data_IF_262267230168
#
_entry.id   IF_262267230168
#
_cell.length_a   1.000
_cell.length_b   1.000
_cell.length_c   1.000
_cell.angle_alpha   90.00
_cell.angle_beta   90.00
_cell.angle_gamma   90.00
#
_symmetry.space_group_name_H-M   'P 1'
#
loop_
_entity.id
_entity.type
_entity.pdbx_description
1 polymer ?
#
# COMPACT_ATOMS: atom_id res chain seq x y z
N UNK A 1 0.55 -40.64 -18.96
CA UNK A 1 1.57 -40.73 -18.63
C UNK A 1 2.64 -39.05 -18.60
N UNK A 2 2.57 -38.36 -17.59
CA UNK A 2 3.12 -37.00 -17.12
C UNK A 2 3.22 -36.95 -16.31
N UNK A 3 4.45 -37.04 -15.38
CA UNK A 3 4.74 -37.23 -13.96
C UNK A 3 5.06 -35.68 -14.03
N UNK A 4 4.53 -34.89 -14.20
CA UNK A 4 4.91 -33.46 -12.90
C UNK A 4 5.85 -32.98 -12.22
N UNK A 5 7.62 -33.47 -11.88
CA UNK A 5 7.78 -33.41 -10.80
C UNK A 5 8.02 -32.12 -10.89
N UNK A 6 7.48 -31.10 -9.92
CA UNK A 6 7.59 -30.02 -8.94
C UNK A 6 9.12 -30.04 -8.38
N UNK A 7 9.87 -28.93 -8.87
CA UNK A 7 11.14 -28.49 -8.45
C UNK A 7 11.26 -28.66 -7.44
N UNK A 8 12.29 -29.50 -7.01
CA UNK A 8 12.95 -29.56 -5.46
C UNK A 8 13.22 -28.62 -4.82
N UNK A 9 12.41 -27.70 -4.56
CA UNK A 9 12.54 -25.98 -3.72
C UNK A 9 14.20 -26.31 -2.88
N UNK A 10 15.24 -26.19 -2.98
CA UNK A 10 16.22 -25.68 -2.42
C UNK A 10 16.01 -25.48 -0.69
N UNK A 11 16.29 -26.51 0.55
CA UNK A 11 15.88 -25.92 2.02
C UNK A 11 17.28 -24.97 2.18
N UNK A 12 17.05 -24.05 2.59
CA UNK A 12 17.99 -23.57 3.58
C UNK A 12 18.01 -23.54 4.72
N UNK A 13 18.98 -24.14 5.86
CA UNK A 13 19.12 -23.70 7.24
C UNK A 13 18.97 -22.94 7.56
N UNK A 14 18.57 -22.49 8.92
CA UNK A 14 18.42 -21.02 9.69
C UNK A 14 19.63 -20.21 8.88
N UNK A 15 20.84 -20.40 9.52
CA UNK A 15 22.13 -19.85 9.07
C UNK A 15 22.15 -19.63 7.66
N UNK A 16 21.91 -20.16 6.81
CA UNK A 16 22.24 -20.09 5.63
C UNK A 16 21.26 -18.61 4.80
N UNK A 17 20.01 -19.12 5.57
CA UNK A 17 18.44 -18.13 5.28
C UNK A 17 19.29 -16.30 5.72
N UNK A 18 19.38 -16.35 7.17
CA UNK A 18 19.89 -15.60 8.06
C UNK A 18 20.26 -14.36 7.00
N UNK A 19 21.69 -14.14 6.23
CA UNK A 19 22.20 -12.95 5.74
C UNK A 19 21.38 -12.82 4.71
N UNK A 20 20.39 -13.60 3.68
CA UNK A 20 19.80 -13.22 2.61
C UNK A 20 18.39 -12.76 2.97
N UNK A 21 17.54 -13.11 4.59
CA UNK A 21 16.42 -12.41 4.84
C UNK A 21 17.41 -11.15 5.44
N UNK A 22 18.24 -10.87 6.21
CA UNK A 22 18.85 -9.29 6.67
C UNK A 22 19.43 -8.81 5.24
N UNK A 23 19.48 -9.17 4.34
CA UNK A 23 20.04 -8.38 3.30
C UNK A 23 18.34 -7.86 2.55
N UNK A 24 16.94 -8.80 1.85
CA UNK A 24 15.54 -8.58 2.13
C UNK A 24 15.09 -7.64 2.69
N UNK A 25 15.30 -7.20 4.12
CA UNK A 25 15.05 -6.10 4.20
C UNK A 25 15.76 -5.25 5.01
N UNK A 26 16.99 -5.07 4.73
CA UNK A 26 17.78 -3.67 4.44
C UNK A 26 17.58 -2.89 3.47
N UNK A 27 17.44 -3.48 2.09
CA UNK A 27 16.80 -3.30 0.65
C UNK A 27 15.31 -2.59 1.19
N UNK A 28 14.56 -2.75 1.95
CA UNK A 28 13.24 -1.67 2.10
C UNK A 28 12.53 -2.60 3.20
N UNK A 29 11.73 -1.36 3.62
CA UNK A 29 10.86 -2.30 4.57
C UNK A 29 9.96 -3.23 4.24
N UNK A 30 9.55 -4.43 4.84
CA UNK A 30 8.91 -5.02 5.03
C UNK A 30 7.92 -5.41 6.23
N UNK A 31 7.17 -5.67 5.87
CA UNK A 31 6.01 -6.83 6.68
C UNK A 31 6.12 -7.84 7.24
N UNK A 32 6.10 -8.13 8.42
CA UNK A 32 6.24 -9.56 9.29
C UNK A 32 5.42 -10.91 8.47
N UNK A 33 4.07 -10.42 7.50
CA UNK A 33 3.95 -11.24 6.76
C UNK A 33 4.60 -11.31 5.60
N UNK A 34 4.80 -10.56 4.99
CA UNK A 34 6.29 -10.88 3.55
C UNK A 34 7.24 -11.04 4.11
N UNK A 35 7.88 -11.35 5.08
CA UNK A 35 8.99 -12.28 5.95
C UNK A 35 8.80 -13.43 6.18
N UNK A 36 7.65 -13.84 6.69
CA UNK A 36 7.24 -15.01 7.10
C UNK A 36 7.00 -15.76 5.31
N UNK A 37 6.54 -15.04 4.19
CA UNK A 37 6.15 -15.67 2.88
C UNK A 37 7.78 -16.01 2.64
N UNK A 38 8.90 -14.97 2.67
CA UNK A 38 10.19 -14.80 1.80
C UNK A 38 10.72 -16.32 2.90
N UNK A 39 10.68 -16.29 3.86
CA UNK A 39 11.70 -17.46 5.02
C UNK A 39 10.83 -18.91 4.40
N UNK A 40 9.35 -19.52 4.56
CA UNK A 40 8.67 -20.46 3.73
C UNK A 40 8.96 -20.57 2.06
N UNK A 41 9.34 -19.54 1.31
CA UNK A 41 10.15 -19.88 -0.30
C UNK A 41 11.46 -20.26 0.28
N UNK A 42 12.25 -19.99 1.24
CA UNK A 42 13.63 -20.33 1.20
C UNK A 42 13.68 -21.98 1.99
N UNK A 43 12.49 -22.76 1.83
CA UNK A 43 12.08 -23.90 2.50
C UNK A 43 12.48 -24.49 4.26
N UNK A 44 12.68 -23.34 5.13
CA UNK A 44 12.76 -23.31 5.83
C UNK A 44 11.37 -23.70 7.28
N UNK A 45 11.79 -24.70 8.06
CA UNK A 45 10.44 -24.75 8.75
C UNK A 45 9.79 -24.06 9.61
N UNK A 46 8.82 -23.60 9.81
CA UNK A 46 7.55 -22.80 10.94
C UNK A 46 8.37 -22.06 12.32
N UNK A 47 8.86 -22.78 12.59
CA UNK A 47 9.46 -22.69 13.53
C UNK A 47 10.90 -22.10 13.49
N UNK A 48 11.66 -22.43 12.58
CA UNK A 48 12.94 -22.07 12.67
C UNK A 48 12.77 -20.87 11.80
N UNK A 49 11.78 -20.57 11.54
CA UNK A 49 11.03 -19.16 10.49
C UNK A 49 10.65 -17.82 11.70
N UNK A 50 9.93 -18.93 12.82
CA UNK A 50 9.55 -17.94 13.58
C UNK A 50 10.89 -17.33 15.12
N UNK A 51 11.77 -17.97 14.67
CA UNK A 51 13.08 -17.98 15.49
C UNK A 51 13.81 -16.45 14.87
N UNK A 52 13.56 -16.97 13.71
CA UNK A 52 14.89 -15.81 12.78
C UNK A 52 14.10 -14.73 12.41
N UNK A 53 12.46 -14.95 12.51
CA UNK A 53 11.68 -13.25 12.53
C UNK A 53 12.02 -13.01 13.76
N UNK A 54 11.54 -13.52 15.12
CA UNK A 54 12.46 -12.37 16.49
C UNK A 54 13.71 -11.97 16.29
N UNK A 55 14.24 -12.70 15.90
CA UNK A 55 15.93 -12.29 15.70
C UNK A 55 16.08 -10.91 14.60
N UNK A 56 15.27 -10.98 13.79
CA UNK A 56 15.20 -9.93 12.91
C UNK A 56 14.92 -8.49 13.47
N UNK A 57 13.38 -9.22 14.55
CA UNK A 57 13.00 -7.81 15.27
C UNK A 57 13.87 -7.06 16.23
N UNK A 58 14.70 -8.03 16.73
CA UNK A 58 15.65 -7.49 18.09
C UNK A 58 16.66 -7.10 17.47
N UNK A 59 17.14 -7.08 16.59
CA UNK A 59 17.91 -6.58 15.79
C UNK A 59 17.84 -5.46 14.79
N UNK A 60 15.76 -5.25 14.93
CA UNK A 60 16.01 -3.94 14.32
C UNK A 60 15.57 -3.95 12.61
N UNK A 61 15.98 -5.12 12.29
CA UNK A 61 16.13 -5.12 10.94
C UNK A 61 14.27 -5.05 10.22
N UNK A 62 13.34 -5.47 11.37
CA UNK A 62 12.22 -6.33 10.89
C UNK A 62 11.16 -4.80 11.96
N UNK A 63 11.09 -4.16 11.37
CA UNK A 63 9.83 -3.03 12.21
C UNK A 63 8.52 -2.67 11.82
N UNK A 64 7.35 -3.50 12.14
CA UNK A 64 6.02 -3.11 11.87
C UNK A 64 5.45 -2.00 11.83
N UNK A 65 5.96 -0.96 12.87
CA UNK A 65 5.33 0.56 12.56
C UNK A 65 6.08 1.30 11.48
N UNK A 66 7.34 0.83 11.16
CA UNK A 66 8.19 1.80 10.10
C UNK A 66 7.91 1.37 8.91
N UNK A 67 7.69 -0.17 8.45
CA UNK A 67 6.42 -0.74 7.37
C UNK A 67 5.72 0.22 7.06
N UNK A 68 5.00 -0.01 8.14
CA UNK A 68 3.10 1.08 8.05
C UNK A 68 3.64 2.14 7.79
N UNK A 69 4.14 3.11 7.77
CA UNK A 69 4.49 4.31 8.09
C UNK A 69 4.99 4.37 6.26
N UNK A 70 6.12 3.83 6.37
CA UNK A 70 7.09 4.18 4.66
C UNK A 70 6.12 3.48 3.90
N UNK A 71 4.88 2.24 3.76
CA UNK A 71 3.52 1.82 2.79
C UNK A 71 2.64 3.24 2.50
N UNK A 72 2.44 3.27 4.17
CA UNK A 72 1.69 4.87 3.56
C UNK A 72 1.78 5.94 2.98
N UNK A 73 3.08 6.65 3.48
CA UNK A 73 3.95 7.40 2.63
C UNK A 73 4.25 7.12 1.16
N UNK A 74 4.84 5.96 0.81
CA UNK A 74 5.17 5.42 -0.39
C UNK A 74 3.74 4.99 -1.45
N UNK A 75 2.81 5.03 -1.10
CA UNK A 75 1.33 4.64 -1.93
C UNK A 75 0.52 6.44 -2.16
N UNK A 76 1.22 7.24 -0.79
CA UNK A 76 0.86 8.50 -1.42
C UNK A 76 1.03 9.32 -2.51
N UNK A 77 2.35 9.06 -1.90
CA UNK A 77 3.46 9.96 -3.08
C UNK A 77 3.16 9.35 -3.94
N UNK A 78 3.31 8.06 -4.48
CA UNK A 78 3.92 7.80 -5.70
C UNK A 78 2.73 7.37 -6.46
N UNK A 79 1.89 6.56 -5.95
CA UNK A 79 0.73 6.06 -6.78
C UNK A 79 -0.65 6.65 -6.37
N UNK A 80 -0.68 8.03 -5.38
CA UNK A 80 -1.92 9.19 -5.07
C UNK A 80 -2.62 8.04 -4.67
N UNK A 81 -2.71 7.17 -3.87
CA UNK A 81 -3.67 6.47 -2.78
C UNK A 81 -4.21 7.26 -1.95
N UNK A 82 -5.74 7.29 -1.97
CA UNK A 82 -6.49 7.96 -0.76
C UNK A 82 -6.00 6.78 0.54
N UNK A 83 -6.87 7.35 1.70
CA UNK A 83 -6.42 6.67 3.14
C UNK A 83 -7.15 5.16 2.82
N UNK A 84 -8.52 5.06 2.27
CA UNK A 84 -9.22 3.91 2.08
C UNK A 84 -8.18 2.54 1.89
N UNK A 85 -7.68 3.21 0.35
CA UNK A 85 -6.97 2.27 -0.38
C UNK A 85 -6.00 1.93 0.62
N UNK A 86 -5.10 3.12 1.34
CA UNK A 86 -4.10 2.47 2.13
C UNK A 86 -4.33 1.54 3.21
N UNK A 87 -5.37 1.79 3.74
CA UNK A 87 -6.19 1.42 5.08
C UNK A 87 -6.41 -0.43 4.52
N UNK A 88 -6.60 -0.57 3.36
CA UNK A 88 -7.23 -1.76 2.64
C UNK A 88 -5.53 -2.74 2.15
N UNK A 89 -4.74 -1.92 1.91
CA UNK A 89 -3.12 -2.29 1.47
C UNK A 89 -2.72 -3.06 2.52
N UNK A 90 -2.23 -1.87 3.91
CA UNK A 90 -2.17 -2.46 5.24
C UNK A 90 -2.49 -3.52 5.44
N UNK A 91 -4.31 -3.76 5.67
CA UNK A 91 -4.63 -4.81 6.24
C UNK A 91 -4.38 -6.24 5.34
N UNK A 92 -4.00 -6.51 4.19
CA UNK A 92 -3.69 -7.46 3.92
C UNK A 92 -2.46 -7.99 3.82
N UNK A 93 -1.78 -7.24 4.16
CA UNK A 93 0.09 -7.02 4.77
C UNK A 93 -0.07 -7.42 6.26
N UNK A 94 -1.31 -7.61 6.57
CA UNK A 94 -1.08 -8.31 8.06
C UNK A 94 -1.33 -7.47 9.38
N UNK A 95 -1.29 -5.70 8.82
CA UNK A 95 -1.04 -4.87 10.17
C UNK A 95 -2.14 -5.05 10.87
N UNK A 96 -2.04 -4.13 12.01
CA UNK A 96 -2.74 -3.90 12.88
C UNK A 96 -3.36 -2.99 12.73
N UNK A 97 -4.51 -2.78 13.56
CA UNK A 97 -5.16 -1.92 13.46
C UNK A 97 -4.73 0.07 13.81
N UNK A 98 -3.94 -0.59 14.94
CA UNK A 98 -3.66 0.92 15.75
C UNK A 98 -2.78 1.63 14.79
N UNK A 99 -1.87 0.64 14.36
CA UNK A 99 -0.66 0.86 13.46
C UNK A 99 -1.30 1.64 12.05
N UNK A 100 -2.04 1.05 11.56
CA UNK A 100 -3.31 1.88 10.71
C UNK A 100 -3.41 3.42 10.65
N UNK A 101 -4.28 3.50 11.55
CA UNK A 101 -4.59 4.30 12.51
C UNK A 101 -3.28 5.60 12.06
N UNK A 102 -2.26 5.40 13.00
CA UNK A 102 -0.64 5.87 13.01
C UNK A 102 -0.30 6.61 11.71
N UNK A 103 -0.08 5.06 10.80
CA UNK A 103 0.84 5.15 9.57
C UNK A 103 -0.83 6.19 8.96
N UNK A 104 -1.93 6.23 8.36
CA UNK A 104 -2.78 7.27 7.68
C UNK A 104 -3.10 8.67 8.89
N UNK A 105 -2.40 8.79 9.99
CA UNK A 105 -2.64 10.36 10.30
C UNK A 105 -1.22 11.07 10.52
N UNK A 106 -0.26 10.02 9.78
CA UNK A 106 1.09 10.28 9.27
C UNK A 106 1.06 11.26 7.98
N UNK A 107 -0.50 11.00 7.07
CA UNK A 107 -0.26 11.86 6.32
C UNK A 107 -1.16 13.13 6.58
N UNK A 108 -0.45 14.23 6.47
CA UNK A 108 -0.40 15.88 6.43
C UNK A 108 -1.86 15.75 5.68
N UNK A 109 -2.66 16.71 6.14
CA UNK A 109 -4.36 16.82 5.74
C UNK A 109 -4.19 17.80 4.44
N UNK A 110 -3.56 18.85 4.64
CA UNK A 110 -2.74 20.00 3.74
C UNK A 110 -2.45 19.20 2.32
N UNK A 111 -1.59 18.25 2.25
CA UNK A 111 -0.67 17.80 0.84
C UNK A 111 -1.83 16.85 0.48
N UNK A 112 -2.48 15.92 1.37
CA UNK A 112 -3.84 14.95 0.93
C UNK A 112 -5.04 15.93 0.51
N UNK A 113 -5.13 16.57 1.00
CA UNK A 113 -6.17 17.54 0.09
C UNK A 113 -5.96 18.23 -1.41
N UNK A 114 -4.02 18.68 -1.61
CA UNK A 114 -3.75 19.31 -2.70
C UNK A 114 -3.56 18.47 -3.68
N UNK A 115 -3.33 17.22 -3.27
CA UNK A 115 -3.19 15.79 -4.05
C UNK A 115 -4.36 15.47 -4.64
N UNK A 116 -5.17 15.33 -3.75
CA UNK A 116 -6.72 15.04 -4.41
C UNK A 116 -7.61 16.21 -5.08
N UNK A 117 -7.47 17.09 -4.95
CA UNK A 117 -8.05 18.32 -5.94
C UNK A 117 -7.10 18.59 -7.26
N UNK A 118 -5.64 18.72 -7.16
CA UNK A 118 -4.58 18.18 -8.29
C UNK A 118 -4.79 16.88 -8.74
N UNK A 119 -5.44 16.29 -8.58
CA UNK A 119 -6.29 15.12 -9.33
C UNK A 119 -7.10 14.92 -10.14
N UNK A 120 -8.46 15.27 -8.87
CA UNK A 120 -9.55 15.57 -10.24
C UNK A 120 -9.36 16.72 -11.28
N UNK A 121 -8.82 18.10 -10.78
CA UNK A 121 -8.58 18.76 -11.72
C UNK A 121 -7.30 18.88 -13.06
N UNK A 122 -6.69 17.70 -13.18
CA UNK A 122 -6.03 16.64 -13.88
C UNK A 122 -6.69 15.65 -15.15
N UNK A 123 -7.54 14.89 -14.27
CA UNK A 123 -8.66 14.46 -14.63
C UNK A 123 -10.06 14.62 -15.59
N UNK A 124 -10.57 15.96 -15.04
CA UNK A 124 -11.64 16.46 -15.41
C UNK A 124 -11.86 16.66 -17.33
N UNK A 125 -10.74 17.47 -17.55
CA UNK A 125 -10.37 18.04 -19.48
C UNK A 125 -10.71 16.57 -19.92
N UNK A 126 -10.18 15.02 -19.45
CA UNK A 126 -9.90 14.16 -20.35
C UNK A 126 -11.13 12.94 -19.78
N UNK A 127 -11.98 13.59 -19.33
CA UNK A 127 -13.39 12.45 -19.34
C UNK A 127 -14.48 13.27 -20.73
N UNK A 128 -14.45 11.68 -21.52
CA UNK A 128 -15.88 11.81 -22.62
C UNK A 128 -17.03 11.29 -21.75
N UNK A 129 -17.47 11.73 -21.97
CA UNK A 129 -19.24 12.01 -21.47
C UNK A 129 -20.25 12.38 -22.56
N UNK A 130 -21.52 11.76 -22.58
CA UNK A 130 -22.48 11.93 -23.30
C UNK A 130 -23.30 13.33 -22.61
N UNK A 131 -22.88 13.51 -21.54
CA UNK A 131 -23.66 14.66 -20.22
C UNK A 131 -23.04 14.86 -19.39
N UNK A 132 -23.53 16.54 -18.63
CA UNK A 132 -22.34 17.03 -17.51
C UNK A 132 -22.31 15.99 -16.49
N UNK A 133 -24.05 15.52 -16.26
CA UNK A 133 -23.84 14.30 -14.88
C UNK A 133 -23.42 13.13 -15.06
N UNK A 134 -22.82 12.44 -16.28
CA UNK A 134 -21.99 11.27 -16.21
C UNK A 134 -20.89 11.62 -16.37
N UNK A 135 -20.28 12.99 -16.98
CA UNK A 135 -18.73 12.90 -16.56
C UNK A 135 -18.28 13.50 -15.25
N UNK A 136 -19.42 13.98 -14.18
CA UNK A 136 -19.18 13.97 -12.71
C UNK A 136 -19.22 12.74 -12.06
N UNK A 137 -20.02 11.61 -12.56
CA UNK A 137 -20.25 10.33 -12.20
C UNK A 137 -18.98 9.68 -12.32
N UNK A 138 -18.22 9.84 -13.53
CA UNK A 138 -16.85 9.26 -13.96
C UNK A 138 -15.52 9.96 -13.25
N UNK A 139 -15.32 10.69 -12.58
CA UNK A 139 -14.66 11.73 -12.11
C UNK A 139 -14.73 10.95 -10.60
N UNK A 140 -15.90 10.77 -10.15
CA UNK A 140 -16.20 10.48 -8.83
C UNK A 140 -15.63 9.05 -8.32
N UNK A 141 -16.19 7.99 -9.66
CA UNK A 141 -15.55 6.87 -9.58
C UNK A 141 -14.29 6.48 -9.74
N UNK A 142 -13.28 7.19 -10.57
CA UNK A 142 -12.05 7.65 -10.78
C UNK A 142 -10.81 8.22 -9.58
N UNK A 143 -11.86 8.80 -8.58
CA UNK A 143 -11.17 9.46 -7.13
C UNK A 143 -11.28 8.05 -6.40
N UNK A 144 -12.72 7.70 -6.33
CA UNK A 144 -13.29 6.30 -5.57
C UNK A 144 -12.49 5.30 -6.06
N UNK A 145 -12.04 4.94 -7.04
CA UNK A 145 -11.04 3.68 -7.34
C UNK A 145 -9.36 4.24 -7.24
N UNK A 146 -9.16 5.52 -6.43
CA UNK A 146 -8.18 5.75 -5.69
C UNK A 146 -7.81 5.50 -4.50
N UNK A 147 -9.30 5.85 -3.59
CA UNK A 147 -9.58 5.06 -2.63
C UNK A 147 -9.44 6.42 -1.56
N UNK A 148 -10.48 7.59 -2.01
CA UNK A 148 -10.55 8.69 -1.41
C UNK A 148 -11.80 8.49 -0.76
N UNK A 149 -12.24 9.25 0.40
CA UNK A 149 -13.47 8.95 1.23
C UNK A 149 -14.19 10.02 0.72
N UNK A 150 -15.51 9.45 -0.05
CA UNK A 150 -16.86 10.19 -0.44
C UNK A 150 -16.84 11.58 -0.56
N UNK A 151 -17.13 12.30 1.00
CA UNK A 151 -17.52 12.98 1.75
C UNK A 151 -16.29 14.61 0.89
N UNK A 152 -14.70 13.83 0.83
CA UNK A 152 -14.22 14.42 0.13
C UNK A 152 -13.82 14.81 -1.22
N UNK A 153 -14.44 13.70 -1.38
CA UNK A 153 -14.65 13.56 -3.63
C UNK A 153 -15.27 14.61 -3.40
N UNK A 154 -16.90 14.59 -2.79
CA UNK A 154 -17.83 15.60 -3.14
C UNK A 154 -17.38 17.04 -3.30
N UNK A 155 -16.86 17.19 -2.01
CA UNK A 155 -16.18 18.67 -1.88
C UNK A 155 -15.49 19.07 -3.39
N UNK A 156 -14.21 18.24 -3.52
CA UNK A 156 -13.24 18.72 -4.33
C UNK A 156 -14.05 18.72 -6.32
N UNK A 157 -15.22 17.75 -5.86
CA UNK A 157 -15.58 17.73 -7.27
C UNK A 157 -16.64 19.23 -7.57
N UNK A 158 -17.29 19.55 -6.47
CA UNK A 158 -17.94 20.74 -6.97
C UNK A 158 -17.35 22.24 -7.00
N UNK A 159 -16.01 22.24 -6.31
CA UNK A 159 -14.79 23.08 -6.67
C UNK A 159 -14.50 23.22 -8.13
N UNK A 160 -14.14 22.40 -8.70
CA UNK A 160 -13.69 21.90 -9.70
C UNK A 160 -14.84 22.36 -10.81
N UNK A 161 -16.15 21.82 -10.69
CA UNK A 161 -17.28 22.08 -11.83
C UNK A 161 -17.20 23.60 -11.56
N UNK A 162 -17.19 24.47 -10.41
CA UNK A 162 -17.64 25.35 -10.19
C UNK A 162 -16.32 26.66 -11.06
N UNK A 163 -15.26 25.97 -10.85
CA UNK A 163 -13.82 26.82 -11.73
C UNK A 163 -14.23 26.38 -13.03
N UNK A 164 -15.10 25.81 -13.35
CA UNK A 164 -15.11 25.38 -15.17
C UNK A 164 -16.07 26.44 -15.69
N UNK A 165 -17.30 26.63 -14.71
CA UNK A 165 -18.20 28.01 -15.29
C UNK A 165 -17.93 28.85 -15.32
N UNK A 166 -16.71 29.84 -14.74
CA UNK A 166 -16.26 31.20 -14.77
C UNK A 166 -15.50 31.81 -16.09
N UNK A 167 -14.77 30.37 -16.63
CA UNK A 167 -14.19 30.74 -17.90
C UNK A 167 -14.66 30.02 -19.35
#
# INVERSE_FOLDING_TARGET
MENSTAPFKKKHTPSQARPKIEKYCAYQERSHLQVKRKLAGLGLHTSDADLLLVELMQNNFLNETRFAMAYARGKFNIKHWGRLKIKQGLKREGIGGRLIQEALASLRLAEYQKTLHALAQKKWPFIKAASHREKVAKLQRFLLGKGYEYDAIDCVVKEVISTTKIR
#
